data_IF_890111699174
#
_entry.id   IF_890111699174
#
_cell.length_a   1.000
_cell.length_b   1.000
_cell.length_c   1.000
_cell.angle_alpha   90.00
_cell.angle_beta   90.00
_cell.angle_gamma   90.00
#
_symmetry.space_group_name_H-M   'P 1'
#
loop_
_entity.id
_entity.type
_entity.pdbx_description
1 polymer ?
#
# COMPACT_ATOMS: atom_id res chain seq x y z
N UNK A 1 -9.73 8.77 15.80
CA UNK A 1 -9.60 10.55 15.95
C UNK A 1 -8.54 10.29 17.33
N UNK A 2 -7.68 11.58 16.84
CA UNK A 2 -6.37 11.57 18.11
C UNK A 2 -6.84 12.50 18.91
N UNK A 3 -6.82 12.24 20.46
CA UNK A 3 -7.26 13.03 21.54
C UNK A 3 -5.91 14.37 21.55
N UNK A 4 -6.06 15.18 22.93
CA UNK A 4 -5.05 15.88 23.14
C UNK A 4 -3.71 15.55 23.80
N UNK A 5 -4.15 13.84 24.03
CA UNK A 5 -3.01 13.32 24.69
C UNK A 5 -2.54 12.42 23.80
N UNK A 6 -2.48 12.74 22.12
CA UNK A 6 -2.25 11.86 21.13
C UNK A 6 -2.60 10.27 20.88
N UNK A 7 -3.62 10.13 22.07
CA UNK A 7 -4.17 8.95 21.89
C UNK A 7 -5.38 8.88 21.19
N UNK A 8 -4.86 7.20 19.88
CA UNK A 8 -6.31 7.09 19.89
C UNK A 8 -7.47 6.39 20.44
N UNK A 9 -8.31 7.40 19.76
CA UNK A 9 -9.85 7.28 19.87
C UNK A 9 -10.88 6.63 18.88
N UNK A 10 -11.58 5.53 18.90
CA UNK A 10 -12.81 5.32 18.30
C UNK A 10 -13.79 6.99 18.06
N UNK A 11 -14.05 7.19 16.69
CA UNK A 11 -15.24 7.96 16.57
C UNK A 11 -14.54 9.26 15.30
N UNK A 12 -15.10 10.65 15.43
CA UNK A 12 -15.43 11.67 14.71
C UNK A 12 -15.10 13.33 15.40
N UNK A 13 -14.88 14.20 14.74
CA UNK A 13 -14.88 15.47 15.00
C UNK A 13 -16.16 15.92 15.88
N UNK A 14 -17.41 15.32 15.56
CA UNK A 14 -18.73 15.95 15.64
C UNK A 14 -18.34 15.05 17.77
N UNK A 15 -18.26 13.65 17.83
CA UNK A 15 -18.25 13.18 18.94
C UNK A 15 -17.16 13.64 20.01
N UNK A 16 -16.31 14.21 19.61
CA UNK A 16 -14.66 14.79 20.12
C UNK A 16 -14.45 16.60 19.68
N UNK A 17 -15.24 17.29 19.78
CA UNK A 17 -15.27 19.12 19.59
C UNK A 17 -13.84 19.46 19.65
N UNK A 18 -13.15 19.07 20.69
CA UNK A 18 -11.62 19.41 20.87
C UNK A 18 -10.69 18.35 20.48
N UNK A 19 -10.96 17.24 19.45
CA UNK A 19 -9.74 16.33 19.28
C UNK A 19 -8.26 17.00 18.59
N UNK A 20 -7.04 16.81 19.05
CA UNK A 20 -6.15 17.21 17.86
C UNK A 20 -6.46 16.94 16.75
N UNK A 21 -6.63 15.36 16.22
CA UNK A 21 -7.04 15.37 14.66
C UNK A 21 -7.85 14.28 14.78
N UNK A 22 -8.80 14.60 13.72
CA UNK A 22 -9.78 13.66 12.74
C UNK A 22 -9.76 13.06 11.45
N UNK A 23 -8.88 12.09 11.37
CA UNK A 23 -8.75 11.63 10.53
C UNK A 23 -9.74 10.03 10.17
N UNK A 24 -10.16 10.21 8.45
CA UNK A 24 -11.12 9.22 8.07
C UNK A 24 -9.78 8.05 7.85
N UNK A 25 -10.22 6.70 7.61
CA UNK A 25 -9.31 5.88 7.41
C UNK A 25 -10.13 4.95 6.49
N UNK A 26 -9.18 4.55 4.70
CA UNK A 26 -9.31 4.04 4.16
C UNK A 26 -8.95 2.81 3.88
N UNK A 27 -8.84 1.65 4.02
CA UNK A 27 -7.74 0.40 3.95
C UNK A 27 -8.15 -0.58 2.59
N UNK A 28 -7.11 -0.54 2.09
CA UNK A 28 -7.85 -1.63 0.32
C UNK A 28 -6.36 -2.62 0.91
N UNK A 29 -6.74 -4.51 0.45
CA UNK A 29 -5.91 -5.16 0.40
C UNK A 29 -6.30 -5.93 -1.07
N UNK A 30 -4.93 -6.43 -1.67
CA UNK A 30 -5.41 -6.70 -2.68
C UNK A 30 -4.28 -7.71 -3.00
N UNK A 31 -4.78 -9.21 -3.89
CA UNK A 31 -4.13 -10.05 -3.81
C UNK A 31 -4.53 -10.57 -5.50
N UNK A 32 -3.35 -11.20 -6.39
CA UNK A 32 -3.62 -11.23 -7.61
C UNK A 32 -3.78 -12.78 -7.90
N UNK A 33 -4.78 -13.12 -7.75
CA UNK A 33 -4.70 -14.82 -8.08
C UNK A 33 -5.19 -15.63 -9.44
N UNK A 34 -3.88 -15.79 -10.31
CA UNK A 34 -4.08 -16.01 -11.70
C UNK A 34 -5.20 -17.84 -11.95
N UNK A 35 -6.05 -17.20 -13.00
CA UNK A 35 -7.12 -18.15 -13.18
C UNK A 35 -6.62 -18.97 -14.67
N UNK A 36 -5.95 -20.15 -15.23
CA UNK A 36 -6.35 -20.84 -16.48
C UNK A 36 -4.81 -21.31 -16.50
N UNK A 37 -4.53 -21.39 -18.14
CA UNK A 37 -3.43 -21.40 -18.75
C UNK A 37 -2.65 -20.36 -18.72
N UNK A 38 -1.45 -19.77 -18.91
CA UNK A 38 -0.82 -18.82 -19.06
C UNK A 38 -0.91 -17.99 -18.13
N UNK A 39 -0.25 -18.04 -16.98
CA UNK A 39 0.06 -17.52 -15.83
C UNK A 39 0.99 -16.48 -15.65
N UNK A 40 1.15 -15.35 -16.54
CA UNK A 40 1.59 -14.33 -16.40
C UNK A 40 1.17 -13.15 -17.55
N UNK A 41 1.41 -11.89 -17.04
CA UNK A 41 0.73 -10.56 -17.74
C UNK A 41 -0.13 -9.28 -17.22
N UNK A 42 -0.05 -8.44 -17.51
CA UNK A 42 -0.60 -7.44 -16.93
C UNK A 42 -1.83 -7.53 -16.40
N UNK A 43 -1.81 -7.13 -15.02
CA UNK A 43 -2.98 -7.18 -14.43
C UNK A 43 -4.02 -6.18 -14.60
N UNK A 44 -5.32 -6.59 -14.55
CA UNK A 44 -6.32 -5.37 -14.89
C UNK A 44 -6.04 -4.47 -13.57
N UNK A 45 -6.55 -2.83 -13.92
CA UNK A 45 -6.55 -2.15 -12.53
C UNK A 45 -7.65 -2.42 -11.83
N UNK A 46 -7.55 -2.45 -10.79
CA UNK A 46 -8.80 -1.79 -9.89
C UNK A 46 -9.85 -0.69 -9.29
N UNK A 47 -8.85 0.01 -10.06
CA UNK A 47 -9.34 1.72 -10.01
C UNK A 47 -10.31 2.10 -8.81
N UNK A 48 -9.52 1.95 -7.57
CA UNK A 48 -9.55 2.49 -6.77
C UNK A 48 -8.66 3.68 -6.09
N UNK A 49 -9.01 4.29 -5.00
CA UNK A 49 -8.25 5.62 -4.86
C UNK A 49 -6.78 5.85 -4.38
N UNK A 50 -5.74 4.42 -3.95
CA UNK A 50 -4.73 4.16 -3.90
C UNK A 50 -4.54 2.67 -4.42
N UNK A 51 -3.82 2.38 -5.29
CA UNK A 51 -3.55 1.25 -5.72
C UNK A 51 -1.93 0.96 -6.25
N UNK A 52 -1.69 -0.48 -5.77
CA UNK A 52 -0.32 -0.65 -6.17
C UNK A 52 -0.10 -1.73 -7.19
N UNK A 53 0.62 -1.51 -8.63
CA UNK A 53 0.18 -2.55 -9.53
C UNK A 53 1.94 -3.22 -9.74
N UNK A 54 1.82 -4.40 -10.04
CA UNK A 54 2.86 -4.57 -11.13
C UNK A 54 3.11 -4.41 -12.05
N UNK A 55 4.40 -4.11 -12.85
CA UNK A 55 4.54 -3.63 -14.36
C UNK A 55 3.92 -4.83 -15.33
N UNK A 56 4.19 -6.29 -15.03
CA UNK A 56 4.00 -7.54 -14.91
C UNK A 56 3.92 -8.28 -13.98
N UNK A 57 2.50 -9.33 -13.89
CA UNK A 57 2.37 -10.20 -13.38
C UNK A 57 3.09 -11.29 -13.40
N UNK A 58 3.69 -12.62 -12.44
CA UNK A 58 3.96 -13.70 -12.96
C UNK A 58 3.90 -14.41 -11.79
N UNK A 59 4.82 -15.88 -11.94
CA UNK A 59 5.20 -16.65 -10.50
C UNK A 59 6.75 -16.01 -10.52
N UNK A 60 7.12 -15.04 -9.73
CA UNK A 60 8.45 -14.35 -9.50
C UNK A 60 9.09 -15.60 -8.81
N UNK A 61 10.65 -15.02 -9.14
CA UNK A 61 11.64 -16.64 -8.04
C UNK A 61 12.44 -15.48 -7.99
N UNK A 62 13.53 -16.16 -6.79
CA UNK A 62 14.59 -15.31 -6.45
C UNK A 62 15.58 -14.67 -7.57
N UNK A 63 15.78 -12.89 -7.15
CA UNK A 63 16.63 -13.01 -8.47
C UNK A 63 16.09 -12.71 -9.76
N UNK A 64 14.96 -12.37 -9.43
CA UNK A 64 13.79 -11.64 -10.47
C UNK A 64 13.64 -9.81 -9.87
N UNK A 65 13.94 -8.82 -11.20
CA UNK A 65 13.08 -7.94 -10.73
C UNK A 65 11.91 -7.53 -10.65
N UNK A 66 11.04 -7.06 -9.62
CA UNK A 66 9.79 -6.66 -10.01
C UNK A 66 9.37 -5.31 -9.52
N UNK A 67 8.93 -4.93 -11.22
CA UNK A 67 8.93 -3.68 -10.70
C UNK A 67 7.30 -3.01 -10.09
N UNK A 68 6.80 -2.52 -9.53
CA UNK A 68 5.82 -2.10 -9.09
C UNK A 68 5.32 -0.37 -9.43
N UNK A 69 4.34 0.58 -8.98
CA UNK A 69 3.94 1.24 -9.66
C UNK A 69 3.08 1.67 -8.81
N UNK A 70 2.60 2.91 -7.49
CA UNK A 70 1.95 3.03 -7.24
C UNK A 70 1.36 4.40 -8.04
N UNK A 71 -0.17 4.50 -7.77
CA UNK A 71 -1.19 5.39 -7.88
C UNK A 71 -2.09 5.77 -6.94
N UNK A 72 -2.18 7.11 -6.94
CA UNK A 72 -3.10 7.81 -6.35
C UNK A 72 -4.22 8.83 -7.35
N UNK A 73 -5.58 8.07 -7.39
CA UNK A 73 -6.79 8.11 -8.45
C UNK A 73 -6.09 8.17 -9.61
N UNK A 74 -5.49 6.91 -10.06
CA UNK A 74 -5.39 7.00 -11.72
C UNK A 74 -3.97 7.22 -12.12
N UNK A 75 -3.71 8.24 -11.00
CA UNK A 75 -2.04 8.92 -11.50
C UNK A 75 -1.61 7.68 -10.86
N UNK A 76 0.19 8.42 -10.93
CA UNK A 76 1.11 7.63 -10.44
C UNK A 76 1.57 8.90 -9.40
N UNK A 77 1.88 7.96 -8.71
CA UNK A 77 1.85 8.74 -7.20
C UNK A 77 3.62 8.41 -6.98
N UNK A 78 4.62 9.65 -7.05
CA UNK A 78 5.39 10.00 -6.26
C UNK A 78 6.33 10.15 -4.78
N UNK A 79 7.44 9.87 -4.55
CA UNK A 79 7.84 10.66 -3.42
C UNK A 79 7.53 9.54 -2.61
N UNK A 80 6.32 8.51 -2.45
CA UNK A 80 6.04 7.87 -1.36
C UNK A 80 7.09 6.97 -0.93
N UNK A 81 6.82 6.72 0.25
CA UNK A 81 7.19 5.28 1.53
C UNK A 81 6.33 4.17 1.07
N UNK A 82 6.86 3.05 0.70
CA UNK A 82 6.08 2.30 0.86
C UNK A 82 7.00 1.12 1.66
N UNK A 83 6.29 0.57 2.63
CA UNK A 83 7.22 -0.54 3.96
C UNK A 83 6.87 -1.75 2.44
N UNK A 84 8.17 -2.43 3.32
CA UNK A 84 7.90 -3.80 2.33
C UNK A 84 7.99 -5.16 3.46
N UNK A 85 7.50 -5.72 3.68
CA UNK A 85 7.39 -6.54 5.33
C UNK A 85 7.60 -7.88 4.17
N UNK A 86 8.73 -8.82 4.79
CA UNK A 86 8.62 -10.27 4.18
C UNK A 86 8.60 -11.39 5.28
N UNK A 87 7.89 -12.37 5.13
CA UNK A 87 7.77 -13.98 5.76
C UNK A 87 8.57 -14.43 4.82
N UNK A 88 10.32 -15.41 5.12
CA UNK A 88 10.64 -16.13 4.71
C UNK A 88 11.51 -16.62 5.64
N UNK A 89 12.24 -17.69 4.78
CA UNK A 89 13.23 -18.92 5.81
C UNK A 89 14.23 -18.11 7.09
N UNK A 90 14.51 -16.49 6.70
CA UNK A 90 14.89 -15.83 7.92
C UNK A 90 14.51 -15.33 8.93
N UNK A 91 13.34 -15.63 8.47
CA UNK A 91 11.93 -15.15 9.80
C UNK A 91 11.68 -13.71 8.88
N UNK A 92 10.64 -13.08 10.17
CA UNK A 92 9.86 -11.85 9.61
C UNK A 92 11.24 -10.58 9.37
N UNK A 93 11.30 -10.04 8.53
CA UNK A 93 12.08 -8.49 8.33
C UNK A 93 10.88 -7.20 7.61
N UNK A 94 10.80 -6.33 7.63
CA UNK A 94 10.88 -4.92 7.20
C UNK A 94 11.73 -3.74 7.00
N UNK A 95 11.17 -3.44 5.55
CA UNK A 95 11.93 -1.95 5.52
C UNK A 95 10.60 -1.25 4.62
N UNK A 96 11.69 0.04 4.20
CA UNK A 96 11.45 1.44 3.35
C UNK A 96 12.05 0.75 1.94
N UNK A 97 11.14 1.16 1.47
CA UNK A 97 11.09 1.53 -0.18
C UNK A 97 10.59 3.35 -0.84
N UNK A 98 10.90 3.54 -1.61
CA UNK A 98 10.60 4.73 -2.32
C UNK A 98 9.84 5.10 -3.74
N UNK A 99 8.92 5.29 -4.13
CA UNK A 99 8.57 5.87 -4.94
C UNK A 99 9.40 7.28 -6.25
N UNK A 100 9.73 6.14 -7.43
CA UNK A 100 10.64 7.74 -7.99
C UNK A 100 9.44 8.51 -8.64
N UNK A 101 10.15 9.60 -9.38
CA UNK A 101 9.09 10.50 -9.81
C UNK A 101 7.97 10.08 -10.48
N UNK A 102 7.64 9.31 -11.41
CA UNK A 102 7.48 7.93 -12.18
C UNK A 102 5.96 7.16 -11.42
N UNK A 103 6.47 7.37 -9.94
CA UNK A 103 5.65 6.42 -9.11
C UNK A 103 6.03 5.34 -9.34
N UNK A 104 7.46 4.65 -9.57
CA UNK A 104 7.88 3.59 -9.89
C UNK A 104 8.45 3.07 -8.99
N UNK A 105 8.63 1.71 -8.16
CA UNK A 105 9.58 1.07 -7.30
C UNK A 105 10.04 -0.37 -8.00
N UNK A 106 11.40 -0.46 -7.51
CA UNK A 106 11.82 -1.84 -8.61
C UNK A 106 11.96 -2.89 -6.78
N UNK A 107 11.66 -3.85 -6.55
CA UNK A 107 12.12 -4.03 -5.55
C UNK A 107 12.80 -5.83 -6.00
N UNK A 108 13.84 -6.35 -5.57
CA UNK A 108 14.95 -7.48 -5.80
C UNK A 108 14.49 -8.08 -4.19
N UNK A 109 14.12 -9.29 -4.57
CA UNK A 109 13.88 -10.28 -3.54
C UNK A 109 15.12 -10.81 -2.93
N UNK A 110 15.16 -10.73 -1.37
CA UNK A 110 16.40 -11.48 -0.84
C UNK A 110 16.32 -12.64 -0.63
N UNK A 111 15.30 -13.17 -0.08
CA UNK A 111 14.63 -15.03 -0.48
C UNK A 111 13.49 -15.39 -0.66
N UNK A 112 13.44 -16.57 -1.14
CA UNK A 112 11.84 -16.63 -1.43
C UNK A 112 10.94 -16.34 -0.08
N UNK A 113 9.73 -16.36 -0.34
CA UNK A 113 9.15 -15.95 1.18
C UNK A 113 7.53 -15.20 0.81
N UNK A 114 6.95 -15.03 1.60
CA UNK A 114 5.68 -14.20 1.52
C UNK A 114 5.78 -12.56 1.82
N UNK A 115 5.42 -11.71 1.00
CA UNK A 115 6.06 -10.43 0.54
C UNK A 115 4.62 -9.77 0.66
N UNK A 116 4.59 -8.35 1.44
CA UNK A 116 3.56 -7.25 1.60
C UNK A 116 3.63 -6.10 1.28
N UNK A 117 3.70 -4.98 0.28
CA UNK A 117 4.03 -4.25 0.12
C UNK A 117 2.93 -2.96 0.89
N UNK A 118 3.13 -2.04 1.62
CA UNK A 118 2.12 -0.94 2.02
C UNK A 118 2.05 0.62 1.85
N UNK A 119 1.45 0.80 1.23
CA UNK A 119 1.91 2.01 0.55
C UNK A 119 0.32 2.98 1.97
N UNK A 120 1.10 4.09 2.47
CA UNK A 120 0.20 5.34 2.72
C UNK A 120 0.08 6.25 2.41
N UNK A 121 -1.36 7.04 2.01
CA UNK A 121 -0.98 8.30 1.60
C UNK A 121 -2.25 9.08 2.31
N UNK A 122 -1.79 10.39 2.51
CA UNK A 122 -2.25 10.90 2.99
C UNK A 122 -2.56 12.47 2.44
N UNK A 123 -4.12 12.94 2.60
CA UNK A 123 -4.58 14.34 2.12
C UNK A 123 -5.88 14.62 2.68
N UNK A 124 -5.44 16.40 2.33
CA UNK A 124 -6.53 16.92 3.08
C UNK A 124 -7.99 17.14 2.97
N UNK A 125 -8.61 15.79 3.37
CA UNK A 125 -10.10 16.17 2.60
C UNK A 125 -10.97 15.27 3.68
N UNK A 126 -12.36 15.85 3.96
CA UNK A 126 -12.80 15.23 4.93
C UNK A 126 -14.37 15.83 4.74
N UNK A 127 -15.00 15.42 5.15
CA UNK A 127 -16.27 15.92 6.28
C UNK A 127 -16.31 17.20 6.36
N UNK A 128 -16.26 18.26 6.55
CA UNK A 128 -16.59 19.26 7.05
C UNK A 128 -16.92 19.34 9.01
N UNK A 129 -16.46 20.02 9.36
CA UNK A 129 -16.89 19.02 10.66
C UNK A 129 -16.73 17.91 11.21
N UNK A 130 -16.62 16.64 10.02
CA UNK A 130 -16.62 15.42 10.74
C UNK A 130 -14.93 15.06 11.04
N UNK A 131 -14.37 15.45 10.00
CA UNK A 131 -13.02 14.73 9.64
C UNK A 131 -11.94 15.95 8.77
N UNK A 132 -10.72 15.94 9.34
CA UNK A 132 -9.63 16.68 9.07
C UNK A 132 -8.82 16.47 7.72
N UNK A 133 -8.66 15.28 7.71
CA UNK A 133 -7.94 14.67 6.42
C UNK A 133 -8.61 13.24 6.16
N UNK A 134 -8.06 12.35 5.01
CA UNK A 134 -8.19 10.67 4.47
C UNK A 134 -6.98 10.41 4.34
N UNK A 135 -6.76 9.19 5.17
CA UNK A 135 -5.26 8.40 5.30
C UNK A 135 -5.73 7.17 4.62
N UNK A 136 -5.15 6.71 3.70
CA UNK A 136 -5.40 5.64 2.61
C UNK A 136 -4.27 5.11 2.53
N UNK A 137 -4.37 3.42 2.62
CA UNK A 137 -3.42 2.79 2.90
C UNK A 137 -4.03 1.81 1.93
N UNK A 138 -2.91 1.08 0.90
CA UNK A 138 -3.37 0.15 0.02
C UNK A 138 -2.38 -0.93 0.01
N UNK A 139 -2.37 -2.33 0.14
CA UNK A 139 -1.54 -3.24 0.61
C UNK A 139 -1.73 -4.35 -0.57
N UNK A 140 -0.80 -4.83 -1.27
CA UNK A 140 -0.35 -5.68 -2.33
C UNK A 140 0.25 -6.91 -1.44
N UNK A 141 -0.01 -8.06 -1.84
CA UNK A 141 0.44 -9.38 -1.43
C UNK A 141 1.14 -9.98 -2.62
N UNK A 142 1.88 -10.58 -2.53
CA UNK A 142 2.56 -11.79 -3.52
C UNK A 142 3.64 -12.46 -3.07
N UNK A 143 3.78 -13.82 -3.57
CA UNK A 143 4.83 -14.50 -3.32
C UNK A 143 6.24 -14.98 -4.50
N UNK A 144 7.62 -14.74 -3.55
CA UNK A 144 8.48 -15.04 -4.63
C UNK A 144 8.88 -16.26 -4.10
N UNK A 145 9.64 -17.46 -5.13
CA UNK A 145 9.72 -19.11 -4.39
C UNK A 145 11.17 -18.70 -5.19
N UNK A 146 11.77 -20.08 -4.79
CA UNK A 146 13.38 -20.54 -5.37
C UNK A 146 13.65 -20.04 -6.65
#
# INVERSE_FOLDING_TARGET
MIDKEEKFQKGTRKDYPDAAKATFYNQFAQVIVPVGHDLEGIPQKADIQLEIQPETWKHWRLGDEINFRVFFRGEPLDGTAVDVACNGPGGYRQWQEMTGDDGWLTLRAKEPGRYLLIARHRVPEGEEGVYDELSLTATFAFMVTK
#
